data_IF_728364039235
#
_entry.id   IF_728364039235
#
_cell.length_a   1.000
_cell.length_b   1.000
_cell.length_c   1.000
_cell.angle_alpha   90.00
_cell.angle_beta   90.00
_cell.angle_gamma   90.00
#
_symmetry.space_group_name_H-M   'P 1'
#
loop_
_entity.id
_entity.type
_entity.pdbx_description
1 polymer ?
#
# COMPACT_ATOMS: atom_id res chain seq x y z
N UNK A 1 19.92 16.59 0.36
CA UNK A 1 20.32 16.02 1.69
C UNK A 1 21.83 16.08 1.84
N UNK A 2 22.99 16.21 0.73
CA UNK A 2 24.43 16.35 1.12
C UNK A 2 24.79 14.58 1.53
N UNK A 3 24.32 13.72 1.11
CA UNK A 3 24.54 12.37 1.29
C UNK A 3 24.95 11.97 0.13
N UNK A 4 26.01 10.82 -0.05
CA UNK A 4 26.46 10.27 -1.19
C UNK A 4 25.28 8.97 -1.73
N UNK A 5 25.19 9.40 -2.90
CA UNK A 5 23.59 8.71 -3.67
C UNK A 5 23.91 7.20 -3.20
N UNK A 6 24.91 6.68 -2.89
CA UNK A 6 25.34 4.84 -2.94
C UNK A 6 25.04 4.85 -1.89
N UNK A 7 25.20 5.49 -0.88
CA UNK A 7 24.71 5.30 0.81
C UNK A 7 23.03 5.58 0.91
N UNK A 8 22.36 6.07 0.01
CA UNK A 8 20.79 6.14 -0.19
C UNK A 8 20.05 5.12 -1.24
N UNK A 9 18.75 4.28 -0.46
CA UNK A 9 18.71 3.28 -1.55
C UNK A 9 16.76 4.12 -1.66
N UNK A 10 16.07 3.84 -2.82
CA UNK A 10 14.94 4.49 -2.56
C UNK A 10 14.17 3.18 -3.36
N UNK A 11 13.42 2.79 -2.50
CA UNK A 11 12.02 1.66 -2.87
C UNK A 11 10.88 2.12 -3.21
N UNK A 12 9.59 1.17 -3.91
CA UNK A 12 8.39 1.88 -3.94
C UNK A 12 7.72 0.19 -3.23
N UNK A 13 7.97 0.11 -2.10
CA UNK A 13 7.24 -1.36 -1.20
C UNK A 13 5.95 -0.88 -1.54
N UNK A 14 5.35 -2.39 -1.60
CA UNK A 14 3.44 -2.79 -1.23
C UNK A 14 3.57 -1.70 0.16
N UNK A 15 2.31 -1.07 0.32
CA UNK A 15 1.85 -0.27 1.64
C UNK A 15 2.08 -1.61 2.71
N UNK A 16 1.68 -2.79 2.33
CA UNK A 16 1.89 -4.65 3.17
C UNK A 16 2.92 -4.53 4.29
N UNK A 17 3.48 -3.64 3.33
CA UNK A 17 5.17 -4.28 4.05
C UNK A 17 5.46 -2.98 5.00
N UNK A 18 5.05 -2.15 4.47
CA UNK A 18 5.09 -0.90 5.92
C UNK A 18 4.44 -0.80 6.62
N UNK A 19 2.98 -1.49 6.27
CA UNK A 19 2.27 -1.53 7.77
C UNK A 19 2.28 -2.87 8.91
N UNK A 20 2.51 -3.88 8.31
CA UNK A 20 2.91 -4.95 8.78
C UNK A 20 1.63 -5.94 8.69
N UNK A 21 0.37 -4.62 8.19
CA UNK A 21 -0.87 -5.70 7.86
C UNK A 21 -0.85 -6.13 6.71
N UNK A 22 -0.95 -8.07 7.06
CA UNK A 22 -1.89 -8.65 6.02
C UNK A 22 -2.81 -8.07 5.25
N UNK A 23 -3.27 -7.79 4.19
CA UNK A 23 -5.15 -7.35 3.85
C UNK A 23 -5.28 -8.73 4.25
N UNK A 24 -6.50 -8.46 4.83
CA UNK A 24 -7.60 -10.04 5.48
C UNK A 24 -7.61 -9.67 4.32
N UNK A 25 -7.21 -11.30 3.11
CA UNK A 25 -7.33 -11.77 2.02
C UNK A 25 -9.29 -11.73 1.75
N UNK A 26 -9.53 -11.14 0.50
CA UNK A 26 -11.11 -11.30 -0.02
C UNK A 26 -11.95 -11.66 0.79
N UNK A 27 -12.37 -11.34 1.39
CA UNK A 27 -13.50 -11.23 2.59
C UNK A 27 -14.54 -11.65 1.66
N UNK A 28 -14.90 -12.67 1.03
CA UNK A 28 -16.49 -12.62 0.72
C UNK A 28 -17.49 -12.72 1.40
N UNK A 29 -17.74 -11.37 1.73
CA UNK A 29 -19.45 -11.57 2.25
C UNK A 29 -20.41 -12.28 2.09
N UNK A 30 -20.59 -13.18 2.79
CA UNK A 30 -21.72 -14.36 2.50
C UNK A 30 -23.25 -13.76 2.50
N UNK A 31 -24.09 -14.04 1.27
CA UNK A 31 -25.44 -13.65 1.12
C UNK A 31 -26.45 -14.87 1.37
N UNK A 32 -27.31 -14.77 1.83
CA UNK A 32 -28.41 -15.38 1.80
C UNK A 32 -29.21 -14.55 0.97
N UNK A 33 -29.71 -15.82 -0.20
CA UNK A 33 -30.72 -15.20 -1.38
C UNK A 33 -31.72 -16.27 -1.74
N UNK A 34 -32.54 -15.68 -1.69
CA UNK A 34 -33.78 -17.14 -2.08
C UNK A 34 -33.50 -18.79 -1.08
N UNK A 35 -32.87 -19.00 -0.26
CA UNK A 35 -32.73 -20.22 0.61
C UNK A 35 -31.03 -20.74 0.13
N UNK A 36 -30.26 -19.67 -0.77
CA UNK A 36 -29.09 -20.41 -1.08
C UNK A 36 -27.79 -19.15 -0.19
N UNK A 37 -26.71 -19.62 0.30
CA UNK A 37 -25.78 -18.79 0.05
C UNK A 37 -24.77 -18.42 -0.58
N UNK A 38 -24.56 -16.69 -1.49
CA UNK A 38 -23.51 -16.48 -2.57
C UNK A 38 -23.09 -15.66 -2.08
N UNK A 39 -21.69 -15.34 -2.52
CA UNK A 39 -20.48 -14.50 -2.22
C UNK A 39 -21.34 -13.33 -3.04
N UNK A 40 -21.09 -11.84 -2.36
CA UNK A 40 -21.55 -10.50 -2.46
C UNK A 40 -20.93 -10.18 -4.16
N UNK A 41 -19.97 -10.81 -4.51
CA UNK A 41 -19.51 -10.66 -5.81
C UNK A 41 -19.82 -11.08 -6.96
N UNK A 42 -20.81 -12.62 -6.53
CA UNK A 42 -21.93 -12.88 -7.73
C UNK A 42 -23.12 -12.15 -7.93
N UNK A 43 -23.57 -11.04 -6.86
CA UNK A 43 -24.78 -10.21 -7.02
C UNK A 43 -24.54 -9.41 -7.34
N UNK A 44 -23.65 -8.47 -7.39
CA UNK A 44 -23.03 -7.37 -7.21
C UNK A 44 -22.14 -6.47 -8.32
N UNK A 45 -21.90 -6.07 -9.64
CA UNK A 45 -20.89 -5.81 -10.16
C UNK A 45 -20.28 -4.58 -9.45
N UNK A 46 -20.55 -3.87 -8.89
CA UNK A 46 -19.46 -2.60 -8.39
C UNK A 46 -19.03 -3.53 -7.31
N UNK A 47 -19.36 -4.68 -6.70
CA UNK A 47 -18.15 -5.55 -5.32
C UNK A 47 -17.41 -6.30 -6.23
N UNK A 48 -17.81 -6.43 -7.12
CA UNK A 48 -16.62 -7.27 -8.05
C UNK A 48 -16.12 -6.66 -8.40
N UNK A 49 -15.95 -5.48 -9.49
CA UNK A 49 -14.84 -4.43 -9.69
C UNK A 49 -14.01 -4.44 -8.57
N UNK A 50 -14.84 -3.94 -7.04
CA UNK A 50 -13.71 -3.14 -5.98
C UNK A 50 -12.86 -4.67 -5.46
N UNK A 51 -13.15 -5.99 -5.89
CA UNK A 51 -12.58 -6.76 -5.39
C UNK A 51 -11.27 -7.37 -6.39
N UNK A 52 -11.49 -6.98 -7.57
CA UNK A 52 -10.98 -7.03 -8.84
C UNK A 52 -9.99 -5.79 -8.88
N UNK A 53 -9.81 -4.89 -8.42
CA UNK A 53 -9.62 -4.17 -8.69
C UNK A 53 -7.94 -4.28 -7.33
N UNK A 54 -7.12 -4.60 -7.72
CA UNK A 54 -6.13 -4.52 -6.28
C UNK A 54 -6.09 -2.74 -6.40
N UNK A 55 -6.00 -2.17 -5.09
CA UNK A 55 -5.76 -0.89 -4.75
C UNK A 55 -4.55 -0.82 -4.49
N UNK A 56 -3.81 -0.85 -5.65
CA UNK A 56 -2.57 -0.19 -6.56
C UNK A 56 -2.14 0.67 -4.95
N UNK A 57 -1.60 0.52 -3.73
CA UNK A 57 -1.63 1.32 -2.80
C UNK A 57 -0.15 0.93 -2.48
N UNK A 58 0.59 1.97 -3.65
CA UNK A 58 2.29 2.14 -3.53
C UNK A 58 2.62 3.57 -2.47
N UNK A 59 4.00 2.76 -1.91
CA UNK A 59 4.48 4.22 -0.85
C UNK A 59 6.15 4.35 -1.44
N UNK A 60 6.75 4.97 -0.68
CA UNK A 60 8.22 5.63 -0.89
C UNK A 60 8.89 5.24 0.22
N UNK A 61 9.89 4.59 -0.28
CA UNK A 61 10.71 4.02 1.20
C UNK A 61 12.05 4.86 0.84
N UNK A 62 12.39 5.84 1.68
CA UNK A 62 13.90 5.93 1.59
C UNK A 62 14.94 5.70 3.09
N UNK A 63 15.75 4.80 2.25
CA UNK A 63 16.54 4.22 3.73
C UNK A 63 17.96 4.63 3.29
N UNK A 64 18.77 5.00 4.84
CA UNK A 64 19.96 5.52 4.69
C UNK A 64 20.43 5.08 5.77
N UNK A 65 21.88 5.48 6.08
CA UNK A 65 22.26 5.42 7.27
C UNK A 65 21.59 6.24 8.46
N UNK A 66 21.98 5.59 9.61
CA UNK A 66 21.38 6.60 11.01
C UNK A 66 22.09 7.81 11.05
N UNK A 67 22.89 7.62 10.86
CA UNK A 67 23.46 9.22 11.48
C UNK A 67 23.29 10.21 9.86
N UNK A 68 22.32 9.79 8.64
CA UNK A 68 21.85 10.98 7.95
C UNK A 68 19.96 10.81 7.99
N UNK A 69 19.39 10.39 8.93
CA UNK A 69 17.94 10.47 8.87
C UNK A 69 17.63 11.57 9.03
N UNK A 70 17.88 12.53 9.93
CA UNK A 70 17.18 13.63 9.99
C UNK A 70 17.15 14.34 8.72
N UNK A 71 18.49 14.42 8.41
CA UNK A 71 18.97 15.25 6.68
C UNK A 71 18.16 14.55 5.51
N UNK A 72 18.10 13.66 5.82
CA UNK A 72 17.11 12.60 4.39
C UNK A 72 15.96 13.22 4.62
N UNK A 73 14.96 12.87 5.69
CA UNK A 73 13.61 12.51 6.48
C UNK A 73 13.31 14.25 5.77
N UNK A 74 14.29 15.26 5.77
CA UNK A 74 13.68 16.38 5.73
C UNK A 74 13.69 16.92 4.58
N UNK A 75 15.02 16.64 3.65
CA UNK A 75 14.66 16.29 2.41
C UNK A 75 13.49 15.45 1.29
N UNK A 76 13.90 14.58 2.09
CA UNK A 76 12.37 13.98 1.40
C UNK A 76 10.90 14.18 2.02
N UNK A 77 10.69 14.72 2.81
CA UNK A 77 9.56 15.17 3.24
C UNK A 77 9.08 16.56 2.22
N UNK A 78 10.28 17.63 2.30
CA UNK A 78 10.13 18.92 1.26
C UNK A 78 9.74 18.13 -0.17
N UNK A 79 10.64 17.39 -0.56
CA UNK A 79 10.54 17.04 -2.27
C UNK A 79 9.23 15.68 -2.72
N UNK A 80 9.00 15.29 -1.43
CA UNK A 80 8.07 14.13 -1.88
C UNK A 80 6.35 14.86 -1.93
N UNK A 81 6.15 15.80 -0.79
CA UNK A 81 5.12 16.37 -0.19
C UNK A 81 4.19 17.18 -1.53
N UNK A 82 5.07 17.14 -2.57
CA UNK A 82 4.73 18.02 -3.33
C UNK A 82 3.78 17.01 -5.00
N UNK A 83 4.61 15.41 -4.57
CA UNK A 83 3.80 14.53 -5.18
C UNK A 83 2.54 13.92 -5.04
#
# INVERSE_FOLDING_TARGET
AGVDPSEVILDAPSRELITGEARRGKTEVPILNDGRVRPLTRLSPISKALQSRGVHDWAVMVACPEKYVERVERAASRTLADL
#
